data_IF_016329016180
#
_entry.id   IF_016329016180
#
_cell.length_a   1.000
_cell.length_b   1.000
_cell.length_c   1.000
_cell.angle_alpha   90.00
_cell.angle_beta   90.00
_cell.angle_gamma   90.00
#
_symmetry.space_group_name_H-M   'P 1'
#
loop_
_entity.id
_entity.type
_entity.pdbx_description
1 polymer ?
#
# COMPACT_ATOMS: atom_id res chain seq x y z
N UNK A 1 6.98 -18.20 -31.44
CA UNK A 1 7.50 -18.00 -32.88
C UNK A 1 8.44 -17.30 -33.54
N UNK A 2 9.33 -16.25 -32.29
CA UNK A 2 10.29 -15.52 -32.71
C UNK A 2 11.64 -16.65 -32.45
N UNK A 3 11.92 -17.42 -32.07
CA UNK A 3 12.60 -18.34 -31.53
C UNK A 3 12.90 -19.10 -32.84
N UNK A 4 12.06 -20.22 -33.09
CA UNK A 4 11.56 -20.65 -34.16
C UNK A 4 12.31 -20.63 -35.32
N UNK A 5 11.97 -18.93 -35.97
CA UNK A 5 12.45 -18.32 -37.15
C UNK A 5 14.08 -17.96 -36.97
N UNK A 6 14.89 -17.93 -36.13
CA UNK A 6 16.03 -17.68 -35.95
C UNK A 6 16.88 -19.47 -35.96
N UNK A 7 16.14 -20.29 -35.17
CA UNK A 7 16.46 -21.72 -35.45
C UNK A 7 16.75 -22.11 -36.91
N UNK A 8 15.73 -21.05 -37.86
CA UNK A 8 15.25 -21.91 -39.16
C UNK A 8 16.33 -21.13 -39.98
N UNK A 9 16.85 -19.80 -39.57
CA UNK A 9 17.61 -18.75 -40.12
C UNK A 9 19.38 -19.56 -40.31
N UNK A 10 19.49 -19.54 -39.26
CA UNK A 10 20.78 -20.34 -38.82
C UNK A 10 20.78 -21.44 -39.64
N UNK A 11 19.85 -22.67 -39.82
CA UNK A 11 19.85 -24.18 -40.47
C UNK A 11 19.88 -23.49 -41.82
N UNK A 12 19.10 -22.23 -42.38
CA UNK A 12 19.40 -21.99 -43.76
C UNK A 12 20.80 -21.76 -43.88
N UNK A 13 21.81 -21.21 -43.24
CA UNK A 13 23.06 -20.31 -43.00
C UNK A 13 23.62 -21.26 -43.26
N UNK A 14 23.26 -22.25 -42.50
CA UNK A 14 24.64 -23.15 -42.37
C UNK A 14 24.63 -24.58 -43.57
N UNK A 15 23.13 -24.83 -43.83
CA UNK A 15 23.05 -25.63 -44.83
C UNK A 15 23.94 -25.03 -46.34
N UNK A 16 23.13 -23.48 -46.84
CA UNK A 16 24.16 -22.80 -48.05
C UNK A 16 25.37 -22.97 -47.69
N UNK A 17 26.34 -22.78 -46.80
CA UNK A 17 27.27 -22.83 -46.74
C UNK A 17 27.75 -24.58 -47.09
N UNK A 18 27.24 -25.43 -46.36
CA UNK A 18 27.59 -26.70 -46.93
C UNK A 18 27.27 -26.83 -48.31
N UNK A 19 26.47 -26.19 -48.90
CA UNK A 19 26.18 -26.57 -50.00
C UNK A 19 27.28 -25.80 -51.28
N UNK A 20 27.83 -24.51 -50.68
CA UNK A 20 28.56 -23.97 -51.15
C UNK A 20 30.24 -25.10 -51.31
N UNK A 21 30.55 -25.32 -49.75
CA UNK A 21 31.53 -26.08 -50.04
C UNK A 21 31.63 -27.59 -50.48
N UNK A 22 30.40 -28.01 -50.92
CA UNK A 22 30.18 -29.30 -51.72
C UNK A 22 30.60 -28.54 -53.51
N UNK A 23 30.11 -27.47 -53.55
CA UNK A 23 30.35 -27.08 -54.97
C UNK A 23 31.75 -26.43 -55.10
N UNK A 24 32.09 -25.83 -54.46
CA UNK A 24 33.23 -25.22 -54.73
C UNK A 24 34.53 -25.78 -54.01
N UNK A 25 34.20 -26.86 -53.19
CA UNK A 25 35.67 -27.52 -52.81
C UNK A 25 36.70 -26.95 -51.46
N UNK A 26 36.08 -25.20 -51.48
CA UNK A 26 36.92 -24.38 -51.10
C UNK A 26 37.27 -24.34 -49.70
N UNK A 27 38.74 -24.87 -48.72
CA UNK A 27 39.06 -24.53 -47.38
C UNK A 27 38.57 -23.76 -46.52
N UNK A 28 37.99 -22.53 -46.80
CA UNK A 28 37.15 -21.37 -46.26
C UNK A 28 35.94 -21.81 -45.72
N UNK A 29 34.94 -22.46 -46.96
CA UNK A 29 34.06 -23.16 -46.71
C UNK A 29 33.85 -23.94 -44.64
N UNK A 30 34.47 -24.73 -45.36
CA UNK A 30 34.97 -25.74 -44.25
C UNK A 30 35.08 -24.95 -42.74
N UNK A 31 36.13 -24.67 -43.06
CA UNK A 31 36.72 -23.81 -41.73
C UNK A 31 35.23 -22.58 -41.04
N UNK A 32 34.63 -21.50 -42.00
CA UNK A 32 33.66 -21.17 -41.77
C UNK A 32 32.50 -22.05 -40.97
N UNK A 33 32.08 -23.29 -41.77
CA UNK A 33 31.08 -24.59 -41.09
C UNK A 33 31.46 -24.89 -39.32
N UNK A 34 33.01 -25.17 -39.04
CA UNK A 34 33.84 -25.39 -37.80
C UNK A 34 33.54 -24.24 -37.09
N UNK A 35 33.98 -22.95 -37.63
CA UNK A 35 33.44 -22.20 -36.42
C UNK A 35 31.63 -21.43 -36.39
N UNK A 36 31.11 -22.01 -37.36
CA UNK A 36 29.29 -21.66 -36.87
C UNK A 36 28.73 -22.98 -36.04
N UNK A 37 29.82 -24.09 -35.83
CA UNK A 37 29.64 -25.05 -34.95
C UNK A 37 29.99 -24.70 -33.55
N UNK A 38 30.70 -24.30 -33.60
CA UNK A 38 31.79 -23.78 -32.09
C UNK A 38 31.14 -22.60 -31.97
N UNK A 39 30.46 -21.43 -32.19
CA UNK A 39 29.80 -20.50 -32.44
C UNK A 39 28.27 -20.65 -31.57
N UNK A 40 27.96 -21.40 -32.31
CA UNK A 40 26.39 -22.68 -31.78
C UNK A 40 26.78 -22.94 -29.82
N UNK A 41 27.68 -23.95 -30.13
CA UNK A 41 28.19 -24.51 -29.00
C UNK A 41 28.47 -23.49 -27.68
N UNK A 42 29.38 -22.42 -28.12
CA UNK A 42 29.30 -21.32 -27.15
C UNK A 42 28.41 -20.47 -26.93
N UNK A 43 27.26 -20.19 -27.37
CA UNK A 43 26.29 -19.40 -27.20
C UNK A 43 25.11 -19.81 -26.27
N UNK A 44 24.98 -21.76 -26.45
CA UNK A 44 24.57 -22.34 -25.78
C UNK A 44 25.06 -22.84 -24.58
N UNK A 45 26.19 -22.80 -24.52
CA UNK A 45 26.91 -23.24 -23.28
C UNK A 45 27.15 -22.05 -22.24
N UNK A 46 26.90 -20.66 -22.83
CA UNK A 46 26.83 -19.13 -22.17
C UNK A 46 26.08 -19.17 -20.94
N UNK A 47 24.68 -19.37 -21.57
CA UNK A 47 23.51 -18.89 -20.92
C UNK A 47 23.74 -20.12 -19.56
N UNK A 48 23.81 -20.86 -19.11
CA UNK A 48 23.39 -21.63 -18.49
C UNK A 48 24.76 -21.27 -17.03
N UNK A 49 25.59 -20.68 -17.57
CA UNK A 49 27.03 -20.33 -17.00
C UNK A 49 26.73 -18.71 -16.35
N UNK A 50 25.65 -18.25 -17.06
CA UNK A 50 25.93 -16.61 -16.99
C UNK A 50 24.64 -16.46 -15.53
N UNK A 51 23.65 -17.55 -15.80
CA UNK A 51 22.34 -16.92 -14.98
C UNK A 51 22.26 -17.01 -13.78
N UNK A 52 23.54 -18.32 -12.79
CA UNK A 52 23.94 -17.89 -11.28
C UNK A 52 24.36 -16.67 -11.09
N UNK A 53 24.86 -16.13 -11.52
CA UNK A 53 26.42 -15.11 -11.59
C UNK A 53 24.96 -13.71 -11.85
N UNK A 54 23.91 -13.98 -12.22
CA UNK A 54 23.28 -12.75 -12.58
C UNK A 54 21.79 -12.49 -11.14
N UNK A 55 22.14 -11.32 -10.82
CA UNK A 55 21.17 -10.78 -9.43
C UNK A 55 20.63 -9.71 -9.65
N UNK A 56 18.98 -9.60 -10.09
CA UNK A 56 18.17 -8.81 -9.98
C UNK A 56 17.64 -8.01 -8.58
N UNK A 57 17.67 -6.87 -8.44
CA UNK A 57 17.49 -5.97 -6.94
C UNK A 57 16.32 -5.08 -7.26
N UNK A 58 15.20 -5.13 -6.89
CA UNK A 58 14.24 -3.68 -6.75
C UNK A 58 14.88 -3.12 -5.79
N UNK A 59 14.94 -1.53 -6.01
CA UNK A 59 15.53 -0.32 -5.10
C UNK A 59 14.64 0.64 -5.20
N UNK A 60 13.83 0.74 -3.87
CA UNK A 60 12.87 1.95 -3.86
C UNK A 60 13.60 3.52 -3.33
N UNK A 61 13.23 4.50 -4.03
CA UNK A 61 13.75 5.62 -3.01
C UNK A 61 13.15 6.11 -1.81
N UNK A 62 11.64 5.39 -1.51
CA UNK A 62 10.98 5.96 -0.29
C UNK A 62 9.69 4.75 0.15
N UNK A 63 9.30 4.21 0.97
CA UNK A 63 8.44 3.71 1.18
C UNK A 63 6.82 4.18 1.32
N UNK A 64 7.17 5.26 1.01
CA UNK A 64 5.65 6.68 1.03
C UNK A 64 5.69 7.08 0.22
N UNK A 65 4.68 7.97 -0.81
CA UNK A 65 4.36 8.66 -2.16
C UNK A 65 2.95 9.30 -1.65
N UNK A 66 2.70 10.57 -1.96
CA UNK A 66 1.50 10.88 -2.34
C UNK A 66 0.84 10.65 -3.15
N UNK A 67 -0.93 10.61 -3.65
CA UNK A 67 -1.31 10.51 -4.36
C UNK A 67 -1.04 11.46 -5.60
N UNK A 68 -1.14 10.41 -7.18
CA UNK A 68 -0.80 11.73 -8.05
C UNK A 68 0.60 12.32 -8.44
N UNK A 69 1.68 12.12 -7.24
CA UNK A 69 3.22 12.22 -7.17
C UNK A 69 3.80 10.68 -8.30
N UNK A 70 4.53 11.51 -9.30
CA UNK A 70 5.74 10.52 -10.40
C UNK A 70 6.88 10.23 -9.06
N UNK A 71 6.90 8.87 -9.36
CA UNK A 71 8.00 8.29 -8.61
C UNK A 71 8.80 7.45 -9.59
N UNK A 72 10.30 7.29 -9.58
CA UNK A 72 11.18 6.56 -10.09
C UNK A 72 11.16 5.18 -9.33
N UNK A 73 10.85 4.06 -9.84
CA UNK A 73 11.14 2.95 -9.06
C UNK A 73 12.62 2.22 -10.04
N UNK A 74 13.43 1.71 -9.37
CA UNK A 74 14.85 1.19 -9.84
C UNK A 74 14.85 -0.37 -9.51
N UNK A 75 15.07 -1.10 -10.86
CA UNK A 75 15.82 -1.95 -10.43
C UNK A 75 16.92 -2.36 -11.18
N UNK A 76 18.17 -3.09 -10.03
CA UNK A 76 19.16 -3.30 -10.20
C UNK A 76 19.30 -4.53 -10.94
N UNK A 77 20.23 -4.76 -11.70
CA UNK A 77 20.99 -5.88 -12.23
C UNK A 77 22.30 -5.87 -12.17
N UNK A 78 22.99 -7.15 -11.75
CA UNK A 78 23.90 -6.92 -11.25
C UNK A 78 24.97 -8.21 -12.48
N UNK A 79 25.42 -8.18 -13.14
CA UNK A 79 25.86 -9.02 -13.84
C UNK A 79 27.08 -9.50 -13.46
N UNK A 80 27.60 -10.41 -12.76
CA UNK A 80 29.12 -10.87 -12.05
C UNK A 80 30.04 -11.71 -13.41
N UNK A 81 29.55 -12.45 -14.36
CA UNK A 81 29.72 -12.84 -15.11
C UNK A 81 30.70 -12.34 -15.90
N UNK A 82 31.90 -12.61 -16.37
CA UNK A 82 32.70 -12.32 -17.64
C UNK A 82 31.96 -11.86 -18.85
N UNK A 83 30.84 -12.52 -19.29
CA UNK A 83 30.14 -12.48 -20.49
C UNK A 83 28.97 -11.51 -20.55
N UNK A 84 29.00 -10.47 -21.67
CA UNK A 84 27.77 -9.61 -21.65
C UNK A 84 26.29 -9.96 -21.89
N UNK A 85 25.32 -9.93 -21.72
CA UNK A 85 23.83 -10.13 -21.68
C UNK A 85 23.31 -9.39 -22.63
N UNK A 86 23.06 -9.77 -23.52
CA UNK A 86 22.09 -8.77 -24.48
C UNK A 86 20.60 -8.66 -24.35
N UNK A 87 20.19 -9.88 -23.60
CA UNK A 87 18.81 -9.84 -23.49
C UNK A 87 18.68 -10.22 -21.80
N UNK A 88 18.55 -9.68 -20.82
CA UNK A 88 18.22 -10.25 -19.93
C UNK A 88 16.29 -9.29 -19.56
N UNK A 89 15.38 -10.27 -19.61
CA UNK A 89 14.28 -10.11 -19.64
C UNK A 89 13.89 -10.19 -17.95
N UNK A 90 13.09 -9.28 -17.47
CA UNK A 90 12.31 -8.97 -16.38
C UNK A 90 10.83 -9.39 -16.20
N UNK A 91 10.26 -10.32 -15.06
CA UNK A 91 9.18 -10.71 -15.11
C UNK A 91 8.64 -9.53 -14.22
N UNK A 92 7.71 -8.41 -14.30
CA UNK A 92 7.24 -8.36 -12.88
C UNK A 92 5.28 -8.38 -12.89
N UNK A 93 5.30 -7.82 -11.72
CA UNK A 93 4.03 -8.16 -12.07
C UNK A 93 3.82 -6.79 -10.42
N UNK A 94 2.83 -6.12 -11.35
CA UNK A 94 3.02 -4.90 -10.58
C UNK A 94 1.55 -4.27 -10.84
N UNK A 95 0.91 -3.80 -9.36
CA UNK A 95 -0.42 -3.21 -8.89
C UNK A 95 -0.76 -2.71 -7.49
N UNK A 96 -2.43 -2.39 -7.89
CA UNK A 96 -2.64 -1.80 -6.06
C UNK A 96 -3.11 -3.35 -5.72
N UNK A 97 -2.15 -3.60 -4.15
CA UNK A 97 -2.16 -4.89 -3.60
C UNK A 97 -3.65 -4.64 -2.73
N UNK A 98 -3.89 -3.78 -2.33
CA UNK A 98 -5.34 -3.13 -1.30
C UNK A 98 -6.71 -3.50 -2.59
N UNK A 99 -6.77 -3.05 -3.78
CA UNK A 99 -7.79 -3.56 -4.59
C UNK A 99 -7.62 -4.90 -5.65
N UNK A 100 -6.30 -4.96 -5.34
CA UNK A 100 -6.33 -6.57 -5.84
C UNK A 100 -5.95 -6.62 -7.72
N UNK A 101 -5.73 -5.00 -7.81
CA UNK A 101 -5.60 -5.04 -9.45
C UNK A 101 -3.88 -5.09 -9.68
N UNK A 102 -3.91 -6.23 -10.17
CA UNK A 102 -1.98 -6.79 -10.72
C UNK A 102 -2.13 -6.91 -11.85
N UNK A 103 -1.22 -5.98 -12.57
CA UNK A 103 -1.20 -6.39 -13.84
C UNK A 103 0.45 -7.00 -14.39
N UNK A 104 0.48 -7.84 -15.12
CA UNK A 104 1.98 -8.30 -15.72
C UNK A 104 3.01 -7.49 -16.48
N UNK A 105 3.93 -7.02 -16.35
CA UNK A 105 4.96 -5.85 -17.27
C UNK A 105 6.03 -7.03 -17.17
N UNK A 106 6.50 -6.86 -18.91
CA UNK A 106 7.50 -7.54 -19.09
C UNK A 106 8.74 -6.49 -19.32
N UNK A 107 9.70 -6.58 -19.29
CA UNK A 107 11.34 -5.62 -19.68
C UNK A 107 12.27 -6.01 -20.03
N UNK A 108 12.79 -5.88 -21.11
CA UNK A 108 14.24 -6.49 -21.65
C UNK A 108 15.17 -5.21 -21.63
N UNK A 109 16.49 -5.67 -20.83
CA UNK A 109 17.33 -4.95 -20.62
C UNK A 109 18.95 -5.80 -20.83
N UNK A 110 19.58 -4.58 -20.93
CA UNK A 110 21.36 -5.34 -21.61
C UNK A 110 22.11 -5.12 -20.40
N UNK A 111 22.79 -6.11 -19.93
CA UNK A 111 23.85 -6.05 -19.07
C UNK A 111 25.47 -6.26 -19.41
N UNK A 112 26.06 -5.21 -19.14
CA UNK A 112 27.67 -4.98 -19.21
C UNK A 112 28.24 -6.62 -18.94
N UNK A 113 29.67 -7.28 -19.13
CA UNK A 113 30.44 -7.99 -18.55
C UNK A 113 31.08 -7.21 -17.30
N UNK A 114 31.34 -8.17 -15.77
CA UNK A 114 31.05 -7.47 -15.16
C UNK A 114 31.09 -6.65 -14.52
N UNK A 115 29.51 -5.89 -14.95
CA UNK A 115 28.47 -4.50 -14.60
C UNK A 115 27.38 -4.65 -14.15
N UNK A 116 26.84 -3.37 -14.40
CA UNK A 116 25.47 -3.84 -13.75
C UNK A 116 24.82 -2.63 -14.66
N UNK A 117 23.83 -3.14 -14.51
CA UNK A 117 22.22 -2.02 -15.93
C UNK A 117 21.17 -1.55 -14.43
N UNK A 118 21.19 -0.16 -14.29
CA UNK A 118 19.93 0.22 -13.46
C UNK A 118 18.37 0.34 -14.59
N UNK A 119 17.61 -0.10 -14.39
CA UNK A 119 16.60 0.04 -15.04
C UNK A 119 15.28 1.20 -14.35
N UNK A 120 15.03 2.42 -14.98
CA UNK A 120 13.75 3.40 -14.22
C UNK A 120 12.84 2.84 -14.58
N UNK A 121 12.12 3.28 -13.59
CA UNK A 121 10.42 2.71 -14.24
C UNK A 121 9.62 4.21 -13.43
N UNK A 122 9.08 4.77 -14.14
CA UNK A 122 8.02 5.87 -13.78
C UNK A 122 6.86 4.94 -13.66
N UNK A 123 6.39 5.53 -12.02
CA UNK A 123 5.11 4.99 -11.70
C UNK A 123 4.28 6.03 -11.27
N UNK A 124 3.17 6.04 -11.19
CA UNK A 124 2.11 7.48 -10.33
C UNK A 124 1.08 6.76 -10.19
N UNK A 125 0.11 6.70 -9.31
CA UNK A 125 -1.32 6.01 -8.79
C UNK A 125 -1.97 7.49 -8.42
N UNK A 126 -3.52 7.39 -9.04
CA UNK A 126 -4.63 8.14 -8.79
C UNK A 126 -5.30 7.61 -7.67
N UNK A 127 -4.95 6.76 -7.09
CA UNK A 127 -5.41 6.04 -6.23
C UNK A 127 -5.00 5.43 -5.16
N UNK A 128 -5.31 5.74 -4.08
CA UNK A 128 -4.33 5.24 -2.39
C UNK A 128 -4.47 3.86 -2.07
N UNK A 129 -3.49 3.37 -1.63
CA UNK A 129 -3.23 2.01 -1.39
C UNK A 129 -1.56 1.61 -0.69
N UNK A 130 -1.56 0.40 -1.20
CA UNK A 130 -0.59 -0.37 -1.00
C UNK A 130 0.01 -0.98 -2.98
N UNK A 131 1.05 -0.33 -3.11
CA UNK A 131 1.39 -0.25 -4.59
C UNK A 131 2.77 -2.00 -4.39
N UNK A 132 2.52 -3.30 -5.01
CA UNK A 132 3.12 -4.60 -4.61
C UNK A 132 3.94 -4.25 -6.29
N UNK A 133 5.11 -4.33 -6.20
CA UNK A 133 5.96 -4.91 -7.10
C UNK A 133 6.63 -5.86 -6.73
N UNK A 134 6.36 -6.73 -7.68
CA UNK A 134 7.17 -8.43 -7.87
C UNK A 134 7.56 -8.82 -8.87
N UNK A 135 8.75 -8.86 -8.45
CA UNK A 135 10.15 -9.70 -9.21
C UNK A 135 10.10 -11.77 -9.62
N UNK A 136 8.60 -11.80 -9.96
CA UNK A 136 8.15 -13.16 -10.39
C UNK A 136 9.91 -13.79 -10.66
N UNK A 137 10.43 -13.74 -11.63
CA UNK A 137 11.29 -14.59 -12.44
C UNK A 137 11.94 -13.24 -13.26
N UNK A 138 13.71 -13.64 -13.92
CA UNK A 138 13.94 -13.20 -14.96
C UNK A 138 14.64 -14.20 -15.69
N UNK A 139 14.68 -14.11 -17.22
CA UNK A 139 14.73 -14.71 -18.27
C UNK A 139 16.07 -14.23 -18.87
N UNK A 140 16.99 -15.00 -19.51
CA UNK A 140 18.36 -15.19 -20.15
C UNK A 140 18.33 -15.14 -21.46
N UNK A 141 18.39 -14.61 -22.70
CA UNK A 141 18.39 -15.39 -23.92
C UNK A 141 19.88 -15.26 -24.08
N UNK A 142 20.32 -16.52 -25.12
CA UNK A 142 21.52 -16.75 -25.43
C UNK A 142 21.48 -15.08 -26.48
N UNK A 143 23.04 -15.08 -27.22
CA UNK A 143 23.01 -14.25 -28.06
C UNK A 143 22.96 -14.09 -29.64
N UNK A 144 22.26 -15.73 -29.66
CA UNK A 144 21.26 -15.84 -31.11
C UNK A 144 19.61 -15.53 -30.39
N UNK A 145 19.35 -15.70 -29.75
CA UNK A 145 17.71 -15.78 -28.98
C UNK A 145 17.64 -17.14 -29.42
N UNK A 146 17.74 -18.53 -29.53
CA UNK A 146 17.93 -19.44 -29.82
C UNK A 146 16.83 -20.07 -28.74
N UNK A 147 17.38 -19.97 -27.43
CA UNK A 147 17.17 -20.17 -26.13
C UNK A 147 16.79 -19.19 -24.76
N UNK A 148 15.72 -19.71 -23.90
CA UNK A 148 15.69 -18.82 -22.70
C UNK A 148 15.72 -19.05 -21.61
N UNK A 149 16.82 -18.95 -20.51
CA UNK A 149 17.02 -19.91 -19.23
C UNK A 149 16.12 -18.96 -18.24
N UNK A 150 15.21 -19.17 -17.30
CA UNK A 150 14.32 -18.29 -16.68
C UNK A 150 14.90 -18.96 -15.28
N UNK A 151 14.93 -17.79 -14.34
CA UNK A 151 15.58 -18.16 -12.78
C UNK A 151 14.18 -17.21 -12.15
N UNK A 152 13.73 -17.96 -10.89
CA UNK A 152 13.00 -17.34 -10.05
C UNK A 152 13.75 -16.05 -8.99
N UNK A 153 13.57 -15.21 -9.12
CA UNK A 153 13.95 -13.75 -7.96
C UNK A 153 13.05 -14.27 -6.67
N UNK A 154 11.55 -14.07 -6.75
CA UNK A 154 10.02 -14.04 -5.93
C UNK A 154 11.00 -12.85 -5.01
N UNK A 155 11.09 -11.67 -5.28
CA UNK A 155 11.52 -10.32 -4.45
C UNK A 155 9.92 -9.25 -5.02
N UNK A 156 9.19 -9.72 -3.69
CA UNK A 156 8.38 -8.47 -3.48
C UNK A 156 8.15 -7.16 -2.71
N UNK A 157 8.31 -6.05 -3.54
CA UNK A 157 8.69 -4.83 -2.57
C UNK A 157 6.85 -4.05 -1.94
N UNK A 158 7.32 -3.07 -1.03
CA UNK A 158 5.36 -2.58 -1.20
C UNK A 158 5.96 -1.23 -1.47
N UNK A 159 5.00 -0.11 -1.58
CA UNK A 159 5.48 1.30 -2.17
C UNK A 159 3.67 1.75 -1.17
N UNK A 160 3.50 2.51 0.00
CA UNK A 160 2.31 3.21 0.35
C UNK A 160 1.96 4.63 -0.56
N UNK A 161 0.61 4.61 -0.90
CA UNK A 161 0.40 5.53 -1.71
C UNK A 161 -0.91 6.46 -0.74
N UNK A 162 -0.47 7.44 0.22
CA UNK A 162 -1.18 7.97 1.37
C UNK A 162 -1.78 9.17 0.22
N UNK A 163 -3.29 10.05 0.60
CA UNK A 163 -4.05 10.75 0.42
C UNK A 163 -3.17 12.01 0.37
N UNK A 164 -3.06 12.90 -0.68
CA UNK A 164 -2.57 14.49 -0.91
C UNK A 164 -3.06 15.17 0.36
N UNK A 165 -2.21 15.94 1.29
CA UNK A 165 -3.09 16.52 1.83
C UNK A 165 -3.92 17.84 1.09
N UNK A 166 -4.91 17.39 1.72
CA UNK A 166 -6.07 18.52 1.06
C UNK A 166 -6.39 19.79 2.10
N UNK A 167 -7.03 20.30 1.66
CA UNK A 167 -8.12 21.74 2.77
C UNK A 167 -8.50 20.86 3.45
N UNK A 168 -7.72 21.17 5.00
CA UNK A 168 -8.29 20.72 6.04
C UNK A 168 -9.60 21.06 6.80
N UNK A 169 -10.34 19.68 6.89
CA UNK A 169 -11.97 20.05 7.42
C UNK A 169 -12.33 21.01 8.33
N UNK A 170 -12.39 21.67 8.59
CA UNK A 170 -12.44 22.73 9.77
C UNK A 170 -13.79 21.62 10.91
N UNK A 171 -13.10 20.49 11.28
CA UNK A 171 -13.91 19.96 12.64
C UNK A 171 -14.04 20.98 13.93
N UNK A 172 -15.10 21.62 14.37
CA UNK A 172 -15.62 22.43 14.96
C UNK A 172 -15.49 21.53 16.91
N UNK A 173 -14.91 21.82 17.23
CA UNK A 173 -14.84 21.08 18.56
C UNK A 173 -15.85 21.17 19.12
N UNK A 174 -16.78 22.01 19.36
CA UNK A 174 -18.25 21.70 19.63
C UNK A 174 -19.24 21.18 18.71
N UNK A 175 -19.04 20.77 17.81
CA UNK A 175 -20.05 19.85 17.05
C UNK A 175 -20.00 18.53 17.70
N UNK A 176 -18.59 17.67 18.25
CA UNK A 176 -18.74 16.57 18.84
C UNK A 176 -18.98 16.68 19.89
N UNK A 177 -18.37 17.89 20.80
CA UNK A 177 -18.45 17.79 22.19
C UNK A 177 -20.06 18.21 22.52
N UNK A 178 -20.78 18.68 21.71
CA UNK A 178 -22.39 18.86 22.11
C UNK A 178 -23.29 17.62 21.61
N UNK A 179 -22.83 16.12 20.51
CA UNK A 179 -23.39 15.60 20.47
C UNK A 179 -23.11 14.31 21.17
N UNK A 180 -22.25 14.38 22.07
CA UNK A 180 -21.78 12.99 22.28
C UNK A 180 -22.08 13.67 24.04
N UNK A 181 -22.47 14.43 24.63
CA UNK A 181 -23.05 15.07 25.41
C UNK A 181 -24.74 14.92 25.93
N UNK A 182 -24.99 14.74 24.16
CA UNK A 182 -26.83 14.88 23.88
C UNK A 182 -26.73 13.11 24.03
N UNK A 183 -26.22 12.26 23.66
CA UNK A 183 -26.13 10.70 23.42
C UNK A 183 -26.38 10.16 24.38
N UNK A 184 -24.39 10.81 25.40
CA UNK A 184 -24.31 9.98 26.88
C UNK A 184 -25.72 10.14 27.60
N UNK A 185 -26.08 11.46 27.64
CA UNK A 185 -27.29 11.65 28.54
C UNK A 185 -28.89 11.16 28.04
N UNK A 186 -29.07 10.88 26.55
CA UNK A 186 -30.07 10.30 26.15
C UNK A 186 -30.17 8.78 26.34
N UNK A 187 -28.96 8.18 25.96
CA UNK A 187 -29.38 6.34 26.18
C UNK A 187 -28.94 5.76 27.15
N UNK A 188 -28.62 7.31 28.30
CA UNK A 188 -28.53 6.63 29.85
C UNK A 188 -29.77 7.04 30.35
N UNK A 189 -30.68 5.96 30.34
CA UNK A 189 -31.87 6.11 31.39
C UNK A 189 -31.68 5.67 32.60
N UNK A 190 -30.85 6.09 33.61
CA UNK A 190 -30.84 5.69 34.80
C UNK A 190 -29.81 5.37 35.23
N UNK A 191 -28.50 5.86 34.69
CA UNK A 191 -27.29 5.79 35.42
C UNK A 191 -26.47 6.99 35.50
N UNK A 192 -26.66 7.56 37.11
CA UNK A 192 -25.92 8.50 37.44
C UNK A 192 -24.41 8.22 37.85
N UNK A 193 -23.56 8.48 36.40
CA UNK A 193 -22.11 7.59 36.34
C UNK A 193 -21.38 9.11 35.46
N UNK A 194 -21.98 10.21 35.78
CA UNK A 194 -20.92 11.53 36.13
C UNK A 194 -20.86 11.13 37.38
N UNK A 195 -18.72 10.66 37.71
CA UNK A 195 -18.54 10.98 38.98
C UNK A 195 -18.93 12.54 39.58
N UNK A 196 -19.77 13.01 40.47
CA UNK A 196 -19.61 14.22 40.98
C UNK A 196 -18.21 14.24 41.71
N UNK A 197 -17.27 14.73 41.27
CA UNK A 197 -16.11 15.01 41.77
C UNK A 197 -15.60 16.36 42.78
N UNK A 198 -16.20 17.04 42.82
CA UNK A 198 -16.26 17.76 44.29
C UNK A 198 -17.95 18.75 44.05
N UNK A 199 -18.36 19.19 45.09
CA UNK A 199 -19.56 19.85 45.60
C UNK A 199 -19.10 21.28 45.82
N UNK A 200 -19.11 22.64 44.82
CA UNK A 200 -18.55 23.77 45.08
C UNK A 200 -19.13 24.91 45.47
N UNK A 201 -19.65 25.81 45.83
CA UNK A 201 -20.56 27.37 45.58
C UNK A 201 -20.30 27.71 44.34
N UNK A 202 -21.12 28.52 43.78
CA UNK A 202 -22.20 28.42 42.79
C UNK A 202 -21.19 29.77 42.34
N UNK A 203 -20.34 30.16 41.17
CA UNK A 203 -19.53 31.19 40.58
C UNK A 203 -20.32 31.82 39.54
N UNK A 204 -20.71 33.19 39.67
CA UNK A 204 -21.10 34.01 38.45
C UNK A 204 -21.01 33.35 37.25
N UNK A 205 -21.31 32.52 36.00
CA UNK A 205 -20.94 32.18 34.93
C UNK A 205 -21.10 30.49 34.78
N UNK A 206 -20.88 29.35 36.00
CA UNK A 206 -21.75 28.60 36.21
C UNK A 206 -23.11 28.37 35.59
N UNK A 207 -22.98 27.33 34.68
CA UNK A 207 -24.49 26.52 34.22
C UNK A 207 -25.18 26.09 35.18
N UNK A 208 -26.67 26.66 34.77
CA UNK A 208 -28.40 26.48 36.10
C UNK A 208 -28.60 25.90 36.16
N UNK A 209 -28.14 24.58 35.25
CA UNK A 209 -28.42 23.58 34.67
C UNK A 209 -27.37 22.50 35.83
N UNK A 210 -26.50 22.99 36.29
CA UNK A 210 -25.89 22.00 37.11
C UNK A 210 -25.91 22.31 38.55
N UNK A 211 -27.39 23.09 38.70
CA UNK A 211 -27.17 23.71 40.10
C UNK A 211 -27.64 22.17 41.15
N UNK A 212 -27.01 21.80 42.45
CA UNK A 212 -27.27 20.87 43.02
C UNK A 212 -28.85 21.24 43.95
N UNK A 213 -29.91 21.06 43.33
CA UNK A 213 -31.20 21.96 44.46
C UNK A 213 -30.65 21.58 45.71
N UNK A 214 -30.92 19.73 46.27
CA UNK A 214 -31.02 19.70 47.11
C UNK A 214 -29.70 19.95 48.20
N UNK A 215 -28.87 20.20 47.76
CA UNK A 215 -27.72 20.64 48.54
C UNK A 215 -27.51 22.01 49.07
N UNK A 216 -28.21 22.45 48.06
CA UNK A 216 -28.16 24.30 48.16
C UNK A 216 -29.29 24.64 48.98
N UNK A 217 -30.36 23.77 49.22
CA UNK A 217 -31.28 23.93 50.45
C UNK A 217 -30.80 23.25 51.58
N UNK A 218 -29.77 22.99 52.09
CA UNK A 218 -29.25 22.12 52.83
C UNK A 218 -28.15 23.68 53.61
N UNK A 219 -27.52 23.84 52.60
CA UNK A 219 -26.36 24.62 52.67
C UNK A 219 -26.75 26.02 52.72
N UNK A 220 -28.14 26.70 52.21
CA UNK A 220 -28.24 27.77 52.28
C UNK A 220 -27.68 28.84 50.93
N UNK A 221 -26.64 28.07 50.13
CA UNK A 221 -26.09 28.84 49.17
C UNK A 221 -25.81 27.21 47.86
N UNK A 222 -26.33 28.57 47.00
CA UNK A 222 -25.95 27.77 45.36
C UNK A 222 -24.64 26.73 45.72
N UNK A 223 -25.13 25.50 45.60
CA UNK A 223 -24.10 24.32 45.13
C UNK A 223 -24.09 23.77 43.60
N UNK A 224 -22.91 24.23 43.16
CA UNK A 224 -22.88 23.43 41.47
C UNK A 224 -22.40 22.00 41.83
N UNK A 225 -22.72 20.69 41.26
CA UNK A 225 -21.72 19.98 40.88
C UNK A 225 -21.06 20.25 39.93
N UNK A 226 -19.64 20.10 40.23
CA UNK A 226 -18.20 19.96 39.63
C UNK A 226 -18.30 18.84 38.42
N UNK A 227 -18.85 18.62 37.58
CA UNK A 227 -18.52 17.43 37.12
C UNK A 227 -17.08 17.45 36.26
N UNK A 228 -16.40 16.29 36.76
CA UNK A 228 -14.78 16.18 36.57
C UNK A 228 -14.85 16.04 34.96
N UNK A 229 -14.42 16.29 34.01
CA UNK A 229 -14.35 15.50 32.68
C UNK A 229 -13.49 14.89 32.59
N UNK A 230 -13.56 13.65 33.30
CA UNK A 230 -12.79 12.45 33.41
C UNK A 230 -13.45 11.79 31.87
N UNK A 231 -12.31 12.38 31.10
CA UNK A 231 -12.37 11.03 29.67
C UNK A 231 -11.65 11.70 28.89
N UNK A 232 -10.57 10.81 28.37
CA UNK A 232 -9.66 11.23 27.72
C UNK A 232 -10.38 11.05 26.38
N UNK A 233 -11.21 12.12 26.10
CA UNK A 233 -12.31 12.26 25.16
C UNK A 233 -11.14 12.03 23.45
N UNK A 234 -11.55 10.60 23.09
CA UNK A 234 -10.76 9.86 22.38
C UNK A 234 -11.87 9.80 21.00
N UNK A 235 -12.06 10.07 19.89
CA UNK A 235 -12.73 9.74 19.00
C UNK A 235 -12.38 8.37 18.31
N UNK A 236 -13.70 7.61 18.29
CA UNK A 236 -13.15 6.07 17.80
C UNK A 236 -13.97 6.13 16.49
N UNK A 237 -12.95 5.08 15.36
CA UNK A 237 -13.83 5.54 14.01
C UNK A 237 -14.05 3.52 13.54
N UNK A 238 -14.67 3.42 13.41
CA UNK A 238 -15.19 2.22 12.46
C UNK A 238 -15.00 2.29 11.11
N UNK A 239 -13.85 1.94 10.87
CA UNK A 239 -13.43 1.87 9.31
C UNK A 239 -14.27 1.27 8.14
N UNK A 240 -14.95 0.99 7.44
CA UNK A 240 -15.49 0.47 6.71
C UNK A 240 -15.39 0.99 5.42
N UNK A 241 -14.89 -0.08 3.71
CA UNK A 241 -14.78 0.44 2.41
C UNK A 241 -15.34 -0.55 1.76
N UNK A 242 -16.07 -0.44 0.88
CA UNK A 242 -16.16 -1.74 -0.65
C UNK A 242 -15.07 -1.87 -1.71
N UNK A 243 -14.15 -2.64 -1.15
CA UNK A 243 -12.92 -2.53 -2.10
C UNK A 243 -13.01 -2.61 -4.00
N UNK A 244 -14.55 -3.24 -3.73
CA UNK A 244 -15.24 -3.35 -5.12
C UNK A 244 -15.18 -2.27 -6.14
N UNK A 245 -15.43 -1.44 -5.24
CA UNK A 245 -15.32 0.16 -6.21
C UNK A 245 -14.10 0.65 -5.39
N UNK A 246 -13.01 0.85 -6.77
CA UNK A 246 -11.71 1.59 -6.14
C UNK A 246 -11.64 3.28 -6.10
N UNK A 247 -12.39 3.64 -7.22
CA UNK A 247 -12.68 5.29 -6.63
C UNK A 247 -13.58 5.68 -5.72
N UNK A 248 -14.39 4.96 -5.42
CA UNK A 248 -15.45 5.27 -3.95
C UNK A 248 -14.32 4.83 -3.06
N UNK A 249 -13.86 3.72 -2.89
CA UNK A 249 -13.23 3.41 -1.71
C UNK A 249 -11.92 4.46 -1.51
N UNK A 250 -11.57 4.64 -2.49
CA UNK A 250 -10.36 6.48 -2.41
C UNK A 250 -10.77 7.05 -1.97
N UNK A 251 -11.83 7.55 -2.38
CA UNK A 251 -13.02 9.01 -1.80
C UNK A 251 -12.59 8.68 -0.16
N UNK A 252 -13.41 7.52 -0.28
CA UNK A 252 -13.86 7.43 1.63
C UNK A 252 -12.18 7.36 2.50
N UNK A 253 -11.30 6.73 1.83
CA UNK A 253 -10.02 6.55 2.17
C UNK A 253 -9.43 8.04 2.50
N UNK A 254 -9.11 8.97 1.61
CA UNK A 254 -9.26 10.28 1.45
C UNK A 254 -9.81 10.88 2.66
N UNK A 255 -11.47 10.84 2.53
CA UNK A 255 -12.00 11.64 3.30
C UNK A 255 -11.75 10.84 5.23
N UNK A 256 -11.54 9.74 5.63
CA UNK A 256 -10.83 9.12 6.81
C UNK A 256 -9.25 9.74 7.25
N UNK A 257 -8.56 9.78 6.02
CA UNK A 257 -7.34 10.93 6.61
C UNK A 257 -7.56 12.36 6.71
N UNK A 258 -8.08 13.20 5.82
CA UNK A 258 -9.06 14.30 6.26
C UNK A 258 -9.48 14.44 7.43
N UNK A 259 -9.83 13.61 8.32
CA UNK A 259 -10.81 13.56 9.25
C UNK A 259 -10.13 13.72 10.55
N UNK A 260 -8.96 12.34 10.08
CA UNK A 260 -8.29 11.80 11.52
C UNK A 260 -7.02 13.06 11.55
N UNK A 261 -6.90 14.14 10.52
CA UNK A 261 -5.48 14.65 10.58
C UNK A 261 -6.50 16.10 11.13
N UNK A 262 -7.46 16.52 11.02
CA UNK A 262 -8.45 17.76 11.58
C UNK A 262 -8.62 17.62 13.40
N UNK A 263 -8.70 16.31 13.31
CA UNK A 263 -9.21 15.46 14.93
C UNK A 263 -7.72 15.88 15.42
N UNK A 264 -6.63 15.16 15.10
CA UNK A 264 -5.49 15.06 16.03
C UNK A 264 -5.24 16.77 16.18
N UNK A 265 -5.02 17.50 15.04
CA UNK A 265 -5.10 19.08 14.84
C UNK A 265 -5.80 19.69 15.94
N UNK A 266 -6.65 19.05 16.46
CA UNK A 266 -7.70 19.69 17.45
C UNK A 266 -7.20 18.71 18.80
N UNK A 267 -5.91 17.97 19.57
CA UNK A 267 -5.35 17.17 19.76
C UNK A 267 -6.76 16.16 20.75
N UNK A 268 -7.28 15.52 19.74
CA UNK A 268 -7.61 14.51 20.07
C UNK A 268 -7.31 13.49 20.05
N UNK A 269 -7.11 12.18 20.15
CA UNK A 269 -6.61 11.05 19.67
C UNK A 269 -7.53 10.72 18.89
N UNK A 270 -7.45 9.80 18.13
CA UNK A 270 -8.13 9.01 17.60
C UNK A 270 -8.00 7.95 17.45
N UNK A 271 -8.73 6.62 17.69
CA UNK A 271 -8.73 5.11 17.84
C UNK A 271 -9.44 4.84 16.66
N UNK A 272 -9.07 4.07 15.27
CA UNK A 272 -9.30 3.49 14.13
C UNK A 272 -9.39 1.80 14.65
N UNK A 273 -10.79 1.44 14.43
CA UNK A 273 -11.14 -0.29 13.81
C UNK A 273 -11.00 -0.34 12.38
N UNK A 274 -10.48 -1.45 12.46
CA UNK A 274 -11.19 -2.08 10.91
C UNK A 274 -10.62 -3.51 10.54
N UNK A 275 -11.23 -4.54 9.85
CA UNK A 275 -10.98 -5.65 9.69
C UNK A 275 -10.36 -6.02 8.67
N UNK A 276 -9.29 -6.61 8.61
CA UNK A 276 -8.31 -7.16 7.85
C UNK A 276 -8.57 -8.36 6.99
N UNK A 277 -8.61 -8.23 5.92
CA UNK A 277 -9.35 -9.35 5.00
C UNK A 277 -8.23 -10.22 4.73
N UNK A 278 -6.61 -10.04 5.18
CA UNK A 278 -5.51 -11.00 5.21
C UNK A 278 -5.98 -11.88 6.20
N UNK A 279 -5.74 -11.22 7.34
CA UNK A 279 -5.81 -11.88 8.85
C UNK A 279 -6.85 -12.53 9.08
N UNK A 280 -8.14 -11.84 8.71
CA UNK A 280 -9.32 -12.32 9.55
C UNK A 280 -9.51 -11.55 10.77
N UNK A 281 -9.34 -10.79 11.37
CA UNK A 281 -8.86 -10.07 12.45
C UNK A 281 -9.94 -8.69 12.53
N UNK A 282 -10.16 -8.53 13.79
CA UNK A 282 -10.37 -7.15 13.71
C UNK A 282 -9.02 -6.23 14.67
N UNK A 283 -8.56 -5.23 13.88
CA UNK A 283 -7.25 -4.34 14.32
C UNK A 283 -7.85 -3.28 15.01
N UNK A 284 -7.17 -2.51 16.08
CA UNK A 284 -7.21 -1.25 16.57
C UNK A 284 -6.09 -0.67 16.93
N UNK A 285 -5.61 0.40 16.13
CA UNK A 285 -4.61 1.44 16.29
C UNK A 285 -4.95 2.50 17.10
N UNK A 286 -4.82 3.25 17.44
CA UNK A 286 -4.93 4.68 18.36
C UNK A 286 -3.50 5.47 18.19
N UNK A 287 -3.96 6.70 17.34
CA UNK A 287 -3.00 7.90 16.76
C UNK A 287 -3.03 9.15 17.54
N UNK A 288 -2.32 9.73 18.41
CA UNK A 288 -2.00 10.66 18.55
C UNK A 288 -1.08 11.81 17.88
N UNK A 289 -0.02 11.68 16.71
CA UNK A 289 0.43 12.67 16.15
C UNK A 289 -0.01 12.08 14.72
N UNK A 290 -0.02 12.93 13.94
CA UNK A 290 0.00 12.51 12.34
C UNK A 290 1.46 11.51 11.76
N UNK A 291 2.38 12.01 12.43
CA UNK A 291 3.43 10.28 12.01
C UNK A 291 2.65 8.98 11.88
N UNK A 292 1.88 8.99 13.62
CA UNK A 292 1.23 7.63 13.89
C UNK A 292 -0.19 7.14 13.46
N UNK A 293 -0.98 8.91 12.33
CA UNK A 293 -1.69 8.12 11.71
C UNK A 293 -1.67 7.88 10.15
N UNK A 294 -0.36 8.13 10.18
CA UNK A 294 0.11 7.79 8.69
C UNK A 294 0.32 6.18 8.56
N UNK A 295 0.76 5.85 9.70
CA UNK A 295 1.12 4.64 9.92
C UNK A 295 -0.25 3.72 10.21
N UNK A 296 -1.04 4.66 10.63
CA UNK A 296 -2.56 4.04 10.73
C UNK A 296 -3.07 3.40 9.33
N UNK A 297 -2.74 4.44 8.38
CA UNK A 297 -3.22 4.25 6.93
C UNK A 297 -2.12 2.49 6.35
N UNK A 298 -0.83 3.17 6.59
CA UNK A 298 -0.20 1.63 6.09
C UNK A 298 -0.89 0.34 6.62
N UNK A 299 -1.38 0.39 7.68
CA UNK A 299 -1.21 -1.03 8.06
C UNK A 299 -3.07 -1.28 7.64
N UNK A 300 -3.96 -0.35 7.03
CA UNK A 300 -4.80 -0.45 6.84
C UNK A 300 -5.00 -1.22 5.26
N UNK A 301 -3.55 -0.71 4.59
CA UNK A 301 -3.62 -0.77 3.30
C UNK A 301 -3.14 -2.34 3.68
N UNK A 302 -1.78 -2.85 4.17
CA UNK A 302 -1.01 -3.99 4.49
C UNK A 302 -1.99 -4.87 4.56
N UNK A 303 -3.24 -4.60 5.29
CA UNK A 303 -3.78 -5.86 5.82
C UNK A 303 -5.26 -5.89 4.86
N UNK A 304 -5.23 -4.79 4.15
CA UNK A 304 -6.55 -4.88 3.00
C UNK A 304 -8.00 -4.82 3.78
N UNK A 305 -7.67 -3.67 4.81
CA UNK A 305 -8.53 -3.21 5.61
C UNK A 305 -9.98 -2.48 4.71
N UNK A 306 -11.07 -2.81 5.55
CA UNK A 306 -12.23 -2.28 4.96
C UNK A 306 -13.37 -3.20 5.20
N UNK A 307 -13.54 -4.37 5.08
CA UNK A 307 -14.58 -5.12 5.12
C UNK A 307 -16.31 -4.56 6.41
N UNK A 308 -17.19 -5.19 5.81
CA UNK A 308 -18.45 -4.84 6.86
C UNK A 308 -18.61 -5.25 8.20
N UNK A 309 -17.41 -6.46 8.12
CA UNK A 309 -17.67 -7.20 9.68
C UNK A 309 -16.86 -6.15 10.24
N UNK A 310 -15.93 -5.56 10.05
CA UNK A 310 -15.57 -4.24 11.05
C UNK A 310 -16.49 -3.99 12.26
N UNK A 311 -17.89 -3.76 11.81
CA UNK A 311 -18.53 -3.10 12.39
C UNK A 311 -19.62 -4.30 13.57
N UNK A 312 -19.79 -5.54 13.13
CA UNK A 312 -20.59 -6.41 13.67
C UNK A 312 -19.10 -6.84 14.54
N UNK A 313 -17.84 -7.06 14.56
CA UNK A 313 -16.58 -7.20 15.23
C UNK A 313 -16.46 -5.88 16.43
N UNK A 314 -16.61 -5.11 16.26
CA UNK A 314 -16.54 -3.94 17.01
C UNK A 314 -18.09 -4.07 17.66
N UNK A 315 -18.87 -4.03 17.83
CA UNK A 315 -20.07 -4.45 18.27
C UNK A 315 -19.84 -5.39 19.31
N UNK A 316 -19.55 -6.50 18.68
CA UNK A 316 -19.17 -7.68 19.82
C UNK A 316 -17.92 -7.46 20.90
N UNK A 317 -16.85 -6.61 20.64
CA UNK A 317 -15.72 -6.19 21.74
C UNK A 317 -16.28 -5.41 22.02
N UNK A 318 -17.02 -4.17 21.86
CA UNK A 318 -17.39 -2.73 22.73
C UNK A 318 -18.58 -2.53 22.26
N UNK A 319 -19.95 -3.38 22.98
CA UNK A 319 -21.30 -2.78 22.74
C UNK A 319 -22.02 -1.36 23.20
N UNK A 320 -21.19 -0.77 24.24
CA UNK A 320 -21.89 0.41 24.84
C UNK A 320 -20.58 1.50 24.67
N UNK A 321 -19.66 1.37 23.48
CA UNK A 321 -18.94 2.87 23.02
C UNK A 321 -19.52 3.19 21.82
N UNK A 322 -19.80 4.76 21.94
CA UNK A 322 -19.98 5.70 21.13
C UNK A 322 -18.78 5.28 20.00
N UNK A 323 -19.09 4.92 18.45
CA UNK A 323 -18.58 4.92 17.84
C UNK A 323 -18.97 5.92 16.30
N UNK A 324 -17.87 6.74 15.65
CA UNK A 324 -18.30 7.02 13.99
C UNK A 324 -17.55 6.04 12.84
N UNK A 325 -18.82 5.92 12.41
CA UNK A 325 -18.42 4.88 11.12
C UNK A 325 -18.38 5.46 9.89
N UNK A 326 -16.85 5.53 9.64
CA UNK A 326 -16.51 6.05 8.25
C UNK A 326 -16.67 5.07 7.10
N UNK A 327 -17.36 5.37 6.11
CA UNK A 327 -18.18 4.57 4.99
C UNK A 327 -19.15 4.96 4.18
N UNK A 328 -18.74 4.81 2.80
CA UNK A 328 -19.61 5.18 1.56
C UNK A 328 -20.67 6.23 2.15
N UNK A 329 -21.41 5.31 3.19
CA UNK A 329 -22.66 6.09 3.23
C UNK A 329 -22.62 7.59 3.91
N UNK A 330 -21.66 8.03 4.73
CA UNK A 330 -21.28 8.70 5.70
C UNK A 330 -20.27 10.27 4.73
N UNK A 331 -19.79 9.64 4.05
CA UNK A 331 -19.11 10.42 2.83
C UNK A 331 -20.80 10.84 1.79
N UNK A 332 -21.21 10.33 2.07
CA UNK A 332 -22.20 11.15 0.81
C UNK A 332 -23.32 11.83 2.16
N UNK A 333 -23.71 11.38 2.85
CA UNK A 333 -24.28 12.84 4.18
C UNK A 333 -23.43 14.02 4.29
N UNK A 334 -21.97 13.59 4.35
CA UNK A 334 -20.92 15.08 4.75
C UNK A 334 -21.03 16.21 3.27
N UNK A 335 -21.10 15.43 2.20
CA UNK A 335 -21.25 15.92 0.55
C UNK A 335 -22.13 16.97 0.57
N UNK A 336 -23.79 16.98 1.06
CA UNK A 336 -24.94 17.33 0.93
C UNK A 336 -24.82 18.65 1.88
#
# INVERSE_FOLDING_TARGET
>A
MRRVKYWIEFIVIFFLNALMYWYLGGYFNLLLGVAMILFLGFTLAMVPLVIPKTEPKIEIPAAEFTKNTEFLVRIRVKNRSIFPVIRCTLYLEIGNGFFEQKTDKTVTISLPAKGEEVYEMPLSSGLCGDIEITLKQFGIEDLLSFHEKRKKAGQTEHIYILPSEGETLDFEQNDYAAGLTESTESSAKGSDFSEIGQVREYIPGDSLKDIHWKLSAKKEALMVKERLQMSSQKLQIVFCVDRRNPQRADEVICFLYELGNSVIKSRIPVTVYWWGSRSRQLYEKTADTREAWKEVLEQIFYTGGGEEEAVEAFRMNAPDQDYLKVSEEMLVMWQR
#
